data_IF_047157860806
#
_entry.id   IF_047157860806
#
_cell.length_a   1.000
_cell.length_b   1.000
_cell.length_c   1.000
_cell.angle_alpha   90.00
_cell.angle_beta   90.00
_cell.angle_gamma   90.00
#
_symmetry.space_group_name_H-M   'P 1'
#
loop_
_entity.id
_entity.type
_entity.pdbx_description
1 polymer ?
#
# COMPACT_ATOMS: atom_id res chain seq x y z
N UNK A 1 -2.18 10.49 -9.95
CA UNK A 1 -1.04 10.95 -10.16
C UNK A 1 -0.46 10.17 -11.37
N UNK A 2 -0.14 8.59 -11.17
CA UNK A 2 0.25 7.96 -12.15
C UNK A 2 -0.85 7.58 -13.41
N UNK A 3 -1.71 7.35 -13.04
CA UNK A 3 -3.08 7.36 -13.92
C UNK A 3 -3.18 8.73 -15.26
N UNK A 4 -3.08 9.99 -14.14
CA UNK A 4 -2.86 11.00 -14.67
C UNK A 4 -1.15 11.33 -15.96
N UNK A 5 -0.38 10.81 -15.85
CA UNK A 5 0.45 10.70 -16.29
C UNK A 5 0.91 9.67 -17.34
N UNK A 6 -0.39 8.42 -17.20
CA UNK A 6 -0.52 7.32 -18.20
C UNK A 6 -1.25 8.17 -19.47
N UNK A 7 -2.31 9.07 -18.78
CA UNK A 7 -2.88 9.65 -19.68
C UNK A 7 -2.18 10.90 -20.41
N UNK A 8 -1.63 11.46 -19.88
CA UNK A 8 -0.68 12.75 -20.27
C UNK A 8 -0.11 12.09 -21.70
N UNK A 9 1.03 10.84 -20.84
CA UNK A 9 1.64 10.21 -22.58
C UNK A 9 0.69 9.62 -22.94
N UNK A 10 -0.29 9.04 -23.22
CA UNK A 10 -1.23 9.14 -24.39
C UNK A 10 -1.11 10.16 -24.88
N UNK A 11 -1.32 11.41 -24.37
CA UNK A 11 -1.72 12.35 -25.23
C UNK A 11 -0.86 13.29 -26.29
N UNK A 12 0.62 12.40 -25.93
CA UNK A 12 2.00 13.23 -26.25
C UNK A 12 2.78 14.08 -25.36
N UNK A 13 2.03 14.30 -24.19
CA UNK A 13 2.07 15.73 -22.84
C UNK A 13 3.11 14.94 -22.04
N UNK A 14 3.73 16.05 -21.75
CA UNK A 14 5.09 15.62 -20.64
C UNK A 14 3.93 15.03 -19.20
N UNK A 15 4.87 13.83 -18.54
CA UNK A 15 4.59 13.80 -17.19
C UNK A 15 3.66 15.09 -16.35
N UNK A 16 2.39 14.92 -15.42
CA UNK A 16 2.00 16.18 -14.45
C UNK A 16 2.82 15.73 -13.33
N UNK A 17 3.12 14.59 -12.89
CA UNK A 17 3.79 14.36 -11.71
C UNK A 17 5.41 13.87 -12.13
N UNK A 18 6.26 14.65 -12.02
CA UNK A 18 7.83 13.93 -13.02
C UNK A 18 8.46 12.65 -12.00
N UNK A 19 8.31 12.90 -10.42
CA UNK A 19 8.51 11.56 -9.50
C UNK A 19 7.59 10.35 -9.33
N UNK A 20 6.52 10.46 -10.40
CA UNK A 20 5.42 9.16 -9.80
C UNK A 20 5.85 8.76 -11.05
N UNK A 21 6.09 7.16 -11.43
CA UNK A 21 6.27 6.91 -12.65
C UNK A 21 4.71 6.21 -13.14
N UNK A 22 4.71 5.62 -14.31
CA UNK A 22 3.31 4.97 -14.39
C UNK A 22 3.68 3.37 -14.41
N UNK A 23 3.01 3.17 -13.25
CA UNK A 23 3.13 2.10 -12.14
C UNK A 23 2.62 0.44 -13.03
N UNK A 24 3.47 -0.51 -13.46
CA UNK A 24 3.15 -1.64 -13.95
C UNK A 24 2.04 -2.20 -13.27
N UNK A 25 1.44 -2.22 -11.54
CA UNK A 25 0.67 -2.51 -10.94
C UNK A 25 0.14 -1.24 -9.79
N UNK A 26 -0.54 -0.88 -9.70
CA UNK A 26 -1.19 -0.47 -7.86
C UNK A 26 -2.28 -1.67 -7.73
N UNK A 27 -1.30 -1.72 -6.39
CA UNK A 27 -1.76 -2.64 -5.25
C UNK A 27 -2.20 -1.93 -3.95
N UNK A 28 -4.07 -2.55 -3.36
CA UNK A 28 -4.61 -2.25 -2.74
C UNK A 28 -4.71 -3.71 -2.01
N UNK A 29 -4.51 -3.77 -0.06
CA UNK A 29 -4.44 -4.87 0.14
C UNK A 29 -5.96 -4.66 1.09
N UNK A 30 -6.73 -5.11 0.96
CA UNK A 30 -8.55 -5.82 1.96
C UNK A 30 -7.68 -5.91 3.01
N UNK A 31 -7.89 -5.43 4.08
CA UNK A 31 -8.06 -6.54 5.37
C UNK A 31 -8.87 -7.20 6.04
N UNK A 32 -10.22 -7.12 5.14
CA UNK A 32 -11.25 -7.51 5.54
C UNK A 32 -12.40 -6.67 6.33
N UNK A 33 -11.77 -5.45 7.02
CA UNK A 33 -12.29 -4.64 8.03
C UNK A 33 -12.36 -2.57 7.60
N UNK A 34 -12.06 -3.03 6.00
CA UNK A 34 -12.38 -1.70 5.57
C UNK A 34 -13.87 -0.99 5.52
N UNK A 35 -13.93 0.13 5.73
CA UNK A 35 -15.10 0.71 6.08
C UNK A 35 -15.83 1.33 4.39
N UNK A 36 -16.79 1.13 4.32
CA UNK A 36 -17.44 1.40 3.46
C UNK A 36 -17.16 2.51 2.08
N UNK A 37 -16.74 3.84 2.64
CA UNK A 37 -16.14 4.70 1.76
C UNK A 37 -14.89 4.40 1.01
N UNK A 38 -14.15 3.86 2.13
CA UNK A 38 -12.71 3.31 1.59
C UNK A 38 -12.90 2.14 0.45
N UNK A 39 -13.60 0.95 0.50
CA UNK A 39 -14.17 0.41 -0.89
C UNK A 39 -14.77 0.86 -1.93
N UNK A 40 -15.07 2.15 -1.55
CA UNK A 40 -15.82 3.12 -2.97
C UNK A 40 -14.62 3.77 -3.54
N UNK A 41 -14.08 4.50 -2.65
CA UNK A 41 -12.78 4.75 -3.61
C UNK A 41 -11.77 4.22 -3.98
N UNK A 42 -11.82 2.52 -3.26
CA UNK A 42 -11.18 1.92 -4.24
C UNK A 42 -11.44 1.25 -5.13
N UNK A 43 -12.56 1.21 -5.43
CA UNK A 43 -13.93 0.95 -6.95
C UNK A 43 -13.61 2.18 -8.05
N UNK A 44 -13.49 3.05 -7.60
CA UNK A 44 -13.15 4.41 -8.27
C UNK A 44 -12.05 4.01 -8.98
N UNK A 45 -10.46 3.65 -7.92
CA UNK A 45 -9.27 3.58 -8.41
C UNK A 45 -9.30 2.46 -9.50
N UNK A 46 -9.86 1.65 -9.02
CA UNK A 46 -10.06 0.38 -10.11
C UNK A 46 -10.52 0.87 -11.49
N UNK A 47 -11.60 1.40 -11.91
CA UNK A 47 -11.93 2.75 -12.93
C UNK A 47 -10.95 3.09 -13.74
N UNK A 48 -10.53 4.24 -12.68
CA UNK A 48 -9.34 4.87 -13.41
C UNK A 48 -8.11 4.17 -13.72
N UNK A 49 -7.56 3.11 -13.46
CA UNK A 49 -6.76 2.13 -13.89
C UNK A 49 -6.52 1.48 -14.90
N UNK A 50 -8.09 1.14 -14.88
CA UNK A 50 -8.42 0.62 -16.40
C UNK A 50 -8.90 1.51 -17.87
N UNK A 51 -9.64 2.77 -17.31
CA UNK A 51 -9.27 4.05 -18.38
C UNK A 51 -7.93 3.95 -18.75
N UNK A 52 -7.17 4.23 -17.88
CA UNK A 52 -5.85 5.03 -18.22
C UNK A 52 -4.62 3.94 -18.44
N UNK A 53 -4.93 2.46 -18.31
CA UNK A 53 -4.18 1.38 -18.19
C UNK A 53 -2.76 1.05 -17.72
N UNK A 54 -3.58 1.51 -15.93
CA UNK A 54 -2.46 1.17 -15.14
C UNK A 54 -3.12 -0.19 -14.25
N UNK A 55 -2.48 -1.15 -14.07
CA UNK A 55 -3.92 -2.53 -13.40
C UNK A 55 -3.99 -2.09 -12.30
N UNK A 56 -4.84 -2.20 -11.78
CA UNK A 56 -4.99 -1.59 -10.09
C UNK A 56 -5.69 -3.11 -9.60
N UNK A 57 -4.92 -4.39 -8.68
CA UNK A 57 -5.44 -5.18 -8.16
C UNK A 57 -5.70 -4.83 -6.30
N UNK A 58 -6.46 -5.23 -5.74
CA UNK A 58 -6.96 -5.82 -4.81
C UNK A 58 -6.53 -7.41 -4.41
N UNK A 59 -6.03 -7.13 -3.39
CA UNK A 59 -5.52 -8.60 -2.82
C UNK A 59 -5.98 -8.74 -1.31
N UNK A 60 -6.94 -9.64 -0.95
CA UNK A 60 -7.66 -10.09 0.55
C UNK A 60 -6.10 -10.40 1.29
N UNK A 61 -6.28 -9.87 2.42
CA UNK A 61 -5.55 -10.65 3.39
C UNK A 61 -6.43 -11.19 4.70
N UNK A 62 -5.59 -12.48 4.93
CA UNK A 62 -6.31 -13.41 6.15
C UNK A 62 -6.40 -12.54 7.43
N UNK A 63 -5.95 -11.40 7.66
CA UNK A 63 -6.20 -10.81 9.26
C UNK A 63 -7.71 -10.89 9.31
N UNK A 64 -8.57 -10.97 8.69
CA UNK A 64 -10.10 -10.36 9.35
C UNK A 64 -10.16 -12.14 9.85
N UNK A 65 -10.07 -13.09 9.15
CA UNK A 65 -10.32 -14.79 9.13
C UNK A 65 -8.92 -15.31 10.24
N UNK A 66 -8.33 -14.68 10.51
CA UNK A 66 -7.11 -15.20 11.52
C UNK A 66 -7.27 -14.78 12.78
N UNK A 67 -7.94 -13.68 12.81
CA UNK A 67 -8.31 -13.13 13.96
C UNK A 67 -9.54 -13.72 14.54
N UNK A 68 -10.59 -13.39 13.85
CA UNK A 68 -12.19 -15.04 14.23
C UNK A 68 -11.66 -15.91 14.30
N UNK A 69 -10.98 -16.46 13.52
CA UNK A 69 -10.92 -18.21 13.87
C UNK A 69 -10.08 -18.77 15.30
N UNK A 70 -8.95 -17.28 15.69
CA UNK A 70 -7.94 -17.50 16.49
C UNK A 70 -8.38 -15.98 17.90
N UNK A 71 -9.78 -16.40 17.88
CA UNK A 71 -10.32 -14.82 18.90
C UNK A 71 -10.67 -16.14 20.13
N UNK A 72 -9.46 -15.41 20.99
CA UNK A 72 -9.68 -16.38 22.71
C UNK A 72 -8.52 -17.77 22.79
N UNK A 73 -8.13 -18.07 21.44
CA UNK A 73 -7.09 -19.02 22.11
C UNK A 73 -5.95 -18.74 21.44
N UNK A 74 -5.16 -17.81 20.71
CA UNK A 74 -4.28 -17.58 20.47
C UNK A 74 -3.70 -15.97 20.50
N UNK A 75 -3.22 -15.43 21.14
CA UNK A 75 -2.74 -13.97 21.45
C UNK A 75 -3.00 -13.03 20.04
N UNK A 76 -3.82 -12.70 20.01
CA UNK A 76 -3.91 -12.02 18.44
C UNK A 76 -2.80 -10.78 18.45
N UNK A 77 -1.82 -11.21 17.36
CA UNK A 77 -0.63 -10.64 17.73
C UNK A 77 -0.52 -9.20 17.08
N UNK A 78 -1.24 -9.05 16.04
CA UNK A 78 -0.77 -8.04 14.95
C UNK A 78 -2.03 -6.85 15.11
N UNK A 79 -3.08 -6.85 15.61
CA UNK A 79 -3.27 -5.82 15.80
C UNK A 79 -2.92 -4.96 17.02
N UNK A 80 -3.10 -3.20 16.45
CA UNK A 80 -2.21 -2.64 17.58
C UNK A 80 -3.91 -2.62 18.25
N UNK A 81 -3.42 -2.89 19.67
CA UNK A 81 -4.88 -2.43 21.13
C UNK A 81 -3.72 -1.75 21.92
N UNK A 82 -4.76 -1.18 22.26
CA UNK A 82 -4.51 -0.32 23.32
C UNK A 82 -4.45 -0.93 25.11
N UNK A 83 -3.44 -1.33 25.70
CA UNK A 83 -3.66 -1.57 26.66
C UNK A 83 -3.65 -1.16 28.06
N UNK A 84 -4.27 -1.66 29.10
CA UNK A 84 -4.16 -0.87 30.36
C UNK A 84 -3.19 -1.33 30.93
N UNK A 85 -2.19 -1.01 32.04
CA UNK A 85 -1.27 -2.19 32.67
C UNK A 85 -2.12 -2.11 34.26
N UNK A 86 -1.80 -2.54 35.02
CA UNK A 86 -2.30 -2.74 36.70
C UNK A 86 -1.94 -1.77 37.00
N UNK A 87 -0.97 -0.75 36.53
CA UNK A 87 -0.67 0.86 37.13
C UNK A 87 -1.08 1.72 36.96
N UNK A 88 -2.18 1.33 35.79
CA UNK A 88 -2.91 2.71 35.22
C UNK A 88 -2.37 3.21 33.39
N UNK A 89 -0.73 2.77 33.61
CA UNK A 89 -0.05 2.93 32.22
C UNK A 89 -0.82 2.57 30.90
N UNK A 90 -0.95 3.40 30.05
CA UNK A 90 -1.28 2.47 28.86
C UNK A 90 -0.29 2.11 27.96
N UNK A 91 -0.30 1.03 27.29
CA UNK A 91 0.64 0.50 26.30
C UNK A 91 -0.20 0.25 25.25
N UNK A 92 0.68 -0.13 24.47
CA UNK A 92 0.08 -0.63 23.04
C UNK A 92 1.15 -1.64 22.62
N UNK A 93 0.15 -2.90 21.84
CA UNK A 93 1.03 -3.80 21.31
C UNK A 93 2.05 -3.75 20.19
N UNK A 94 2.73 -4.54 19.93
CA UNK A 94 3.50 -4.41 19.09
C UNK A 94 2.48 -4.04 17.17
N UNK A 95 2.84 -3.37 16.63
CA UNK A 95 1.68 -2.83 15.06
C UNK A 95 3.06 -3.63 13.82
N UNK A 96 2.46 -5.54 14.22
CA UNK A 96 3.07 -6.36 12.70
C UNK A 96 2.01 -6.41 11.39
N UNK A 97 0.63 -6.12 12.13
CA UNK A 97 -0.16 -6.24 11.13
C UNK A 97 0.36 -5.43 9.84
N UNK A 98 0.95 -4.49 9.84
CA UNK A 98 1.25 -4.07 8.28
C UNK A 98 2.11 -4.72 7.52
N UNK A 99 3.06 -4.87 8.29
CA UNK A 99 4.36 -6.18 7.53
C UNK A 99 3.46 -7.74 7.44
N UNK A 100 3.23 -8.12 8.42
CA UNK A 100 2.36 -10.01 8.07
C UNK A 100 1.29 -9.88 7.06
N UNK A 101 0.47 -8.89 7.45
CA UNK A 101 -1.03 -8.87 6.33
C UNK A 101 -1.36 -7.83 5.35
N UNK A 102 -0.05 -7.08 5.03
CA UNK A 102 0.00 -6.26 3.74
C UNK A 102 1.01 -6.25 3.18
N UNK A 103 2.68 -5.97 3.61
CA UNK A 103 3.72 -6.08 3.09
C UNK A 103 4.21 -7.60 2.66
N UNK A 104 4.02 -8.27 3.04
CA UNK A 104 3.70 -9.77 2.75
C UNK A 104 2.90 -10.44 1.80
N UNK A 105 1.52 -10.16 1.94
CA UNK A 105 1.18 -10.37 1.08
C UNK A 105 1.09 -9.89 -0.15
N UNK A 106 1.30 -8.68 -0.42
CA UNK A 106 2.14 -7.94 -1.42
C UNK A 106 3.47 -8.39 -2.49
N UNK A 107 4.33 -8.23 -1.06
CA UNK A 107 5.46 -9.51 -1.64
C UNK A 107 4.98 -10.56 -2.34
N UNK A 108 4.05 -11.43 -1.98
CA UNK A 108 4.21 -13.26 -2.37
C UNK A 108 3.15 -12.63 -3.46
N UNK A 109 2.17 -11.52 -3.90
CA UNK A 109 1.48 -11.60 -5.28
C UNK A 109 2.66 -11.22 -5.94
N UNK A 110 3.54 -10.45 -5.93
CA UNK A 110 4.51 -9.61 -6.72
C UNK A 110 5.67 -11.42 -7.09
N UNK A 111 5.91 -11.72 -6.48
CA UNK A 111 6.79 -12.82 -6.29
C UNK A 111 6.17 -14.03 -7.22
N UNK A 112 4.81 -14.55 -6.83
CA UNK A 112 4.37 -15.12 -7.27
C UNK A 112 3.18 -15.48 -8.78
N UNK A 113 3.05 -13.95 -8.61
CA UNK A 113 2.11 -13.74 -10.02
C UNK A 113 2.35 -12.79 -10.84
N UNK A 114 3.79 -11.97 -10.29
CA UNK A 114 4.10 -11.10 -11.38
C UNK A 114 5.36 -11.50 -12.28
N UNK A 115 6.17 -11.99 -11.13
CA UNK A 115 8.16 -12.92 -11.22
C UNK A 115 7.65 -13.95 -11.69
N UNK A 116 6.94 -14.79 -11.69
CA UNK A 116 6.49 -15.88 -11.70
C UNK A 116 7.39 -17.57 -11.25
N UNK A 117 7.38 -16.52 -9.79
CA UNK A 117 8.59 -17.54 -8.95
C UNK A 117 7.54 -18.48 -8.14
N UNK A 118 8.16 -19.77 -7.93
CA UNK A 118 7.65 -20.93 -7.42
C UNK A 118 7.74 -20.92 -5.91
N UNK A 119 6.57 -21.66 -5.10
CA UNK A 119 7.14 -21.79 -3.38
C UNK A 119 8.15 -22.45 -3.27
N UNK A 120 8.77 -21.33 -2.49
CA UNK A 120 9.94 -22.23 -1.72
C UNK A 120 11.40 -21.71 -2.98
N UNK A 121 10.98 -21.48 -3.79
CA UNK A 121 12.19 -20.68 -5.17
C UNK A 121 12.82 -19.81 -4.68
N UNK A 122 14.25 -19.84 -4.24
CA UNK A 122 15.20 -18.90 -3.61
C UNK A 122 14.98 -17.95 -4.80
N UNK A 123 15.27 -16.60 -3.86
CA UNK A 123 15.00 -15.61 -4.96
C UNK A 123 16.62 -15.22 -5.54
N UNK A 124 16.13 -15.21 -7.03
CA UNK A 124 17.30 -14.73 -8.51
C UNK A 124 18.17 -13.38 -7.37
N UNK A 125 19.42 -13.59 -8.32
CA UNK A 125 20.39 -12.19 -7.65
C UNK A 125 19.90 -11.02 -8.27
N UNK A 126 19.54 -11.14 -10.00
CA UNK A 126 18.52 -10.18 -10.73
C UNK A 126 17.79 -9.30 -10.34
N UNK A 127 16.77 -10.01 -9.26
CA UNK A 127 15.30 -9.60 -8.52
C UNK A 127 15.79 -8.90 -7.17
N UNK A 128 17.15 -9.04 -6.76
CA UNK A 128 17.77 -7.94 -5.66
C UNK A 128 17.59 -7.17 -5.72
N UNK A 129 16.51 -6.28 -5.02
CA UNK A 129 16.25 -4.53 -5.38
C UNK A 129 16.07 -3.81 -6.92
N UNK A 130 15.23 -4.96 -7.13
CA UNK A 130 15.88 -4.60 -9.19
C UNK A 130 14.17 -3.97 -8.81
N UNK A 131 12.78 -4.07 -7.51
CA UNK A 131 11.61 -3.59 -7.94
C UNK A 131 11.81 -2.73 -7.41
N UNK A 132 11.07 -1.36 -7.91
CA UNK A 132 10.52 -0.31 -6.71
C UNK A 132 8.89 -0.53 -6.53
N UNK A 133 9.24 -0.08 -5.18
CA UNK A 133 7.59 0.14 -4.31
C UNK A 133 7.48 0.93 -3.97
N UNK A 134 6.70 2.15 -4.52
CA UNK A 134 6.37 3.60 -4.10
C UNK A 134 4.98 3.00 -2.64
N UNK A 135 5.07 3.99 -1.60
CA UNK A 135 4.06 4.36 -0.68
C UNK A 135 3.69 5.51 -0.91
N UNK A 136 2.64 5.98 -0.51
CA UNK A 136 1.59 6.94 -0.42
C UNK A 136 2.12 7.80 1.09
N UNK A 137 2.66 7.69 1.55
CA UNK A 137 3.29 8.63 2.68
C UNK A 137 3.37 10.08 2.27
N UNK A 138 2.39 10.93 3.41
CA UNK A 138 2.96 12.35 3.01
C UNK A 138 4.13 13.09 4.01
N UNK A 139 4.28 14.04 3.42
CA UNK A 139 5.59 14.73 4.40
C UNK A 139 5.99 13.96 5.64
N UNK A 140 4.62 15.09 6.27
CA UNK A 140 4.60 14.62 7.74
C UNK A 140 4.68 13.03 8.43
N UNK A 141 4.71 12.05 7.83
CA UNK A 141 5.05 10.53 7.56
C UNK A 141 6.22 10.10 7.74
N UNK A 142 7.22 10.76 7.49
CA UNK A 142 8.67 11.04 6.75
C UNK A 142 9.80 10.03 7.64
N UNK A 143 9.19 10.19 8.88
CA UNK A 143 9.64 9.02 9.95
C UNK A 143 9.54 7.43 9.85
N UNK A 144 8.48 7.36 8.53
CA UNK A 144 7.96 5.92 8.54
C UNK A 144 8.97 5.84 7.51
N UNK A 145 9.52 6.69 6.57
CA UNK A 145 10.70 6.09 5.09
C UNK A 145 11.45 5.72 5.87
N UNK A 146 11.12 4.23 5.38
CA UNK A 146 12.38 3.24 5.81
C UNK A 146 13.09 2.56 4.74
N UNK A 147 13.97 1.49 4.45
CA UNK A 147 14.02 0.75 3.04
C UNK A 147 13.35 -0.43 3.30
N UNK A 148 13.15 -1.21 2.77
CA UNK A 148 12.44 -2.34 2.88
C UNK A 148 13.44 -3.31 3.37
N UNK A 149 12.79 -4.15 4.48
CA UNK A 149 13.07 -5.49 4.95
C UNK A 149 13.28 -6.31 3.83
N UNK A 150 12.37 -6.39 2.68
CA UNK A 150 12.19 -7.28 1.84
C UNK A 150 13.40 -7.49 0.51
N UNK A 151 14.25 -8.34 0.90
CA UNK A 151 15.47 -8.15 -0.40
C UNK A 151 14.81 -7.79 -2.25
N UNK A 152 13.87 -7.95 -2.38
CA UNK A 152 12.88 -7.49 -3.74
C UNK A 152 13.00 -6.24 -3.79
N UNK A 153 12.69 -5.50 -3.09
CA UNK A 153 11.93 -3.84 -2.81
C UNK A 153 13.14 -2.76 -2.39
N UNK A 154 12.74 -1.93 -3.64
CA UNK A 154 13.70 -0.42 -3.13
C UNK A 154 12.24 0.26 -2.79
N UNK A 155 12.24 0.75 -1.40
CA UNK A 155 10.72 1.43 -1.04
C UNK A 155 11.40 3.18 -1.57
N UNK A 156 10.38 3.58 -2.06
CA UNK A 156 10.45 5.07 -2.43
C UNK A 156 8.95 5.59 -2.21
N UNK A 157 9.09 6.72 -1.83
CA UNK A 157 8.59 7.80 -1.01
C UNK A 157 7.26 9.19 -1.87
N UNK A 158 7.40 8.84 -2.83
CA UNK A 158 7.09 10.23 -3.83
C UNK A 158 6.76 11.43 -3.14
N UNK A 159 5.62 11.21 -2.39
CA UNK A 159 4.65 12.44 -1.94
C UNK A 159 5.68 13.32 -1.01
N UNK A 160 6.93 12.26 -0.39
CA UNK A 160 7.43 12.85 0.68
C UNK A 160 8.50 13.71 -0.05
N UNK A 161 8.97 12.96 -0.86
CA UNK A 161 9.88 14.04 -1.94
C UNK A 161 9.46 14.83 -2.79
N UNK A 162 8.31 15.19 -3.06
CA UNK A 162 7.41 16.46 -3.65
C UNK A 162 7.04 17.15 -1.65
N UNK A 163 7.13 17.09 -0.91
CA UNK A 163 6.88 18.11 0.37
C UNK A 163 5.55 17.79 0.18
N UNK A 164 4.18 16.67 -0.23
CA UNK A 164 3.26 16.67 -0.18
C UNK A 164 2.44 16.12 1.47
N UNK A 165 1.72 17.22 2.07
CA UNK A 165 1.42 16.50 3.34
C UNK A 165 -0.21 15.70 3.02
N UNK A 166 -0.59 15.74 4.50
CA UNK A 166 -2.33 14.56 4.25
C UNK A 166 -3.05 16.12 3.66
N UNK A 167 -3.15 17.15 4.42
CA UNK A 167 -3.91 17.86 3.72
C UNK A 167 -3.92 18.69 2.08
N UNK A 168 -2.97 18.41 1.53
CA UNK A 168 -2.35 18.88 0.24
C UNK A 168 -3.58 17.51 -0.20
N UNK A 169 -3.28 16.26 -0.29
CA UNK A 169 -3.34 15.24 -0.67
C UNK A 169 -5.49 14.70 -0.68
N UNK A 170 -5.38 15.47 0.33
CA UNK A 170 -7.25 15.46 0.50
C UNK A 170 -7.32 16.48 -0.42
N UNK A 171 -7.22 17.70 -0.08
CA UNK A 171 -7.71 19.23 -1.04
C UNK A 171 -7.71 18.48 -2.94
N UNK A 172 -6.42 17.74 -3.34
CA UNK A 172 -6.50 17.51 -4.58
C UNK A 172 -7.28 16.61 -4.76
N UNK A 173 -7.56 15.52 -4.00
CA UNK A 173 -8.82 14.47 -4.42
C UNK A 173 -9.90 14.64 -4.32
N UNK A 174 -10.40 15.90 -3.44
CA UNK A 174 -11.72 16.60 -3.53
C UNK A 174 -11.68 17.71 -5.08
N UNK A 175 -10.65 18.35 -5.05
CA UNK A 175 -10.86 19.36 -5.85
C UNK A 175 -10.68 19.00 -7.64
N UNK A 176 -9.85 18.25 -7.83
CA UNK A 176 -9.67 17.32 -8.98
C UNK A 176 -10.46 16.42 -9.34
N UNK A 177 -10.32 15.30 -8.16
CA UNK A 177 -11.32 14.00 -8.14
C UNK A 177 -13.01 14.38 -7.88
N UNK A 178 -13.33 15.05 -7.37
CA UNK A 178 -14.55 14.94 -6.88
C UNK A 178 -14.76 13.86 -5.60
N UNK A 179 -13.72 13.30 -5.11
CA UNK A 179 -14.13 12.38 -3.76
C UNK A 179 -13.90 12.93 -2.52
N UNK A 180 -15.26 12.45 -1.67
CA UNK A 180 -14.69 12.55 -0.06
C UNK A 180 -13.76 12.00 0.59
N UNK A 181 -13.00 12.08 1.34
CA UNK A 181 -11.74 11.35 2.31
C UNK A 181 -12.45 12.03 3.87
#
# INVERSE_FOLDING_TARGET
MACENALAKKKGKTAVWPLVPIYDVSVFCDLGLEPPWVLKQVQFLQRCGESCGVPFVVLKSPLYQDFMENFGERRAISIPWWTLKKDGHKSTMPRNCTIDYKVNVIAKYVRWHLLGYRKHQRLRDEDRKAHEMHMGFGAEESRRCKESPNPMFVNKFPLVEMGLERADNYAYIRDVWGLET
#
